data_IF_930750782794
#
_entry.id   IF_930750782794
#
_cell.length_a   1.000
_cell.length_b   1.000
_cell.length_c   1.000
_cell.angle_alpha   90.00
_cell.angle_beta   90.00
_cell.angle_gamma   90.00
#
_symmetry.space_group_name_H-M   'P 1'
#
loop_
_entity.id
_entity.type
_entity.pdbx_description
1 polymer ?
#
# COMPACT_ATOMS: atom_id res chain seq x y z
N UNK A 1 39.68 23.99 7.62
CA UNK A 1 38.73 23.45 6.37
C UNK A 1 38.46 22.20 6.08
N UNK A 2 37.60 21.86 6.60
CA UNK A 2 36.51 20.32 6.65
C UNK A 2 36.06 20.04 5.52
N UNK A 3 36.56 19.36 4.50
CA UNK A 3 36.15 18.95 3.28
C UNK A 3 34.34 18.22 3.54
N UNK A 4 33.57 18.69 2.88
CA UNK A 4 31.96 17.61 2.96
C UNK A 4 32.09 16.72 1.71
N UNK A 5 31.72 15.56 2.42
CA UNK A 5 31.43 14.63 2.24
C UNK A 5 30.36 14.29 2.04
N UNK A 6 30.03 14.45 0.20
CA UNK A 6 28.74 14.12 -0.44
C UNK A 6 28.32 12.67 -0.46
N UNK A 7 27.53 12.53 0.05
CA UNK A 7 26.97 10.92 0.36
C UNK A 7 25.93 10.79 -1.07
N UNK A 8 26.70 10.58 -2.21
CA UNK A 8 25.61 10.14 -3.48
C UNK A 8 24.36 9.06 -3.28
N UNK A 9 23.74 8.94 -2.32
CA UNK A 9 22.78 8.14 -1.69
C UNK A 9 21.84 7.66 -3.16
N UNK A 10 22.35 6.60 -4.19
CA UNK A 10 21.55 5.86 -5.25
C UNK A 10 21.76 4.65 -5.32
N UNK A 11 21.88 3.66 -4.32
CA UNK A 11 21.65 2.10 -4.69
C UNK A 11 20.03 1.58 -5.15
N UNK A 12 20.11 2.19 -6.35
CA UNK A 12 19.56 1.50 -7.28
C UNK A 12 20.28 0.14 -8.04
N UNK A 13 19.80 -1.06 -6.84
CA UNK A 13 20.69 -2.18 -7.30
C UNK A 13 20.18 -2.49 -8.72
N UNK A 14 21.19 -3.09 -9.29
CA UNK A 14 21.33 -3.78 -10.57
C UNK A 14 19.92 -4.35 -10.95
N UNK A 15 19.58 -4.13 -12.30
CA UNK A 15 17.77 -5.10 -13.00
C UNK A 15 18.59 -6.20 -12.66
N UNK A 16 18.14 -6.64 -11.87
CA UNK A 16 17.06 -8.28 -11.97
C UNK A 16 16.17 -7.57 -12.33
N UNK A 17 15.12 -7.66 -13.56
CA UNK A 17 13.87 -7.54 -13.96
C UNK A 17 13.15 -8.60 -13.95
N UNK A 18 12.97 -8.73 -12.29
CA UNK A 18 11.62 -9.69 -12.17
C UNK A 18 10.80 -9.42 -12.46
N UNK A 19 10.41 -9.77 -13.76
CA UNK A 19 8.91 -9.15 -14.28
C UNK A 19 7.66 -9.12 -13.24
N UNK A 20 7.14 -8.23 -13.02
CA UNK A 20 6.21 -8.48 -11.57
C UNK A 20 4.69 -8.96 -12.22
N UNK A 21 5.04 -10.30 -12.13
CA UNK A 21 3.22 -11.25 -12.40
C UNK A 21 2.50 -10.63 -11.41
N UNK A 22 1.17 -10.04 -11.99
CA UNK A 22 0.30 -9.97 -11.42
C UNK A 22 -0.64 -10.88 -11.24
N UNK A 23 -1.22 -11.13 -10.32
CA UNK A 23 -2.32 -12.68 -10.02
C UNK A 23 -3.47 -12.49 -10.95
N UNK A 24 -3.84 -12.91 -11.74
CA UNK A 24 -4.69 -13.62 -12.73
C UNK A 24 -6.02 -13.49 -11.80
N UNK A 25 -7.32 -13.69 -12.48
CA UNK A 25 -8.62 -13.02 -11.49
C UNK A 25 -8.72 -14.38 -11.06
N UNK A 26 -8.61 -15.65 -11.45
CA UNK A 26 -8.77 -16.67 -10.45
C UNK A 26 -8.21 -17.11 -9.35
N UNK A 27 -6.81 -17.06 -9.11
CA UNK A 27 -5.73 -16.36 -8.50
C UNK A 27 -6.42 -15.66 -7.06
N UNK A 28 -6.61 -14.59 -7.64
CA UNK A 28 -7.20 -13.33 -6.96
C UNK A 28 -8.32 -14.29 -5.86
N UNK A 29 -9.72 -14.76 -6.79
CA UNK A 29 -10.93 -15.36 -6.30
C UNK A 29 -10.13 -16.40 -5.05
N UNK A 30 -9.17 -17.12 -5.26
CA UNK A 30 -8.81 -18.30 -4.43
C UNK A 30 -7.97 -17.57 -3.04
N UNK A 31 -6.90 -16.88 -3.28
CA UNK A 31 -6.72 -15.52 -1.93
C UNK A 31 -7.95 -15.06 -1.63
N UNK A 32 -8.86 -14.69 -1.71
CA UNK A 32 -9.85 -14.28 -1.29
C UNK A 32 -10.97 -15.06 -0.58
N UNK A 33 -11.19 -16.48 -1.13
CA UNK A 33 -11.66 -17.36 -0.35
C UNK A 33 -10.89 -18.04 0.75
N UNK A 34 -9.34 -18.25 0.34
CA UNK A 34 -8.90 -18.91 1.54
C UNK A 34 -8.58 -18.01 2.53
N UNK A 35 -8.66 -17.00 3.08
CA UNK A 35 -8.82 -15.53 3.39
C UNK A 35 -10.21 -16.33 4.11
N UNK A 36 -11.56 -15.80 3.67
CA UNK A 36 -12.64 -15.92 4.28
C UNK A 36 -12.93 -16.53 5.10
N UNK A 37 -12.59 -18.11 4.56
CA UNK A 37 -12.61 -19.99 5.13
C UNK A 37 -11.59 -19.77 6.29
N UNK A 38 -10.32 -18.84 6.67
CA UNK A 38 -9.11 -19.16 7.62
C UNK A 38 -10.28 -18.62 8.93
N UNK A 39 -9.92 -19.72 9.41
CA UNK A 39 -9.75 -19.41 11.32
C UNK A 39 -9.38 -18.26 11.85
N UNK A 40 -8.14 -17.76 11.69
CA UNK A 40 -7.10 -16.75 11.54
C UNK A 40 -7.55 -15.61 11.29
N UNK A 41 -7.59 -15.52 9.71
CA UNK A 41 -7.78 -14.20 8.58
C UNK A 41 -9.27 -14.06 8.17
N UNK A 42 -10.32 -14.63 8.64
CA UNK A 42 -11.49 -14.03 7.99
C UNK A 42 -11.63 -12.62 7.90
N UNK A 43 -11.50 -12.17 9.46
CA UNK A 43 -11.38 -10.38 9.56
C UNK A 43 -10.94 -9.77 8.55
N UNK A 44 -9.71 -10.12 7.82
CA UNK A 44 -9.10 -9.67 6.73
C UNK A 44 -9.79 -9.79 5.77
N UNK A 45 -10.54 -10.33 4.95
CA UNK A 45 -11.32 -10.61 3.85
C UNK A 45 -11.86 -9.42 3.43
N UNK A 46 -12.34 -8.29 3.84
CA UNK A 46 -12.77 -7.00 3.40
C UNK A 46 -11.66 -6.34 2.65
N UNK A 47 -10.67 -5.83 3.58
CA UNK A 47 -9.79 -5.21 3.41
C UNK A 47 -8.96 -6.12 1.91
N UNK A 48 -8.28 -7.27 2.13
CA UNK A 48 -7.95 -8.19 1.19
C UNK A 48 -8.62 -7.11 -0.20
N UNK A 49 -9.74 -7.61 -0.47
CA UNK A 49 -11.29 -7.22 -1.53
C UNK A 49 -10.75 -5.94 -1.56
N UNK A 50 -10.76 -5.06 -0.91
CA UNK A 50 -10.30 -3.86 -1.06
C UNK A 50 -9.14 -3.55 -1.61
N UNK A 51 -8.27 -4.03 -1.45
CA UNK A 51 -6.73 -4.02 -1.83
C UNK A 51 -6.92 -4.61 -3.28
N UNK A 52 -7.47 -5.55 -3.40
CA UNK A 52 -7.46 -5.71 -5.26
C UNK A 52 -8.35 -4.77 -5.78
N UNK A 53 -9.47 -4.33 -5.37
CA UNK A 53 -10.41 -3.69 -6.17
C UNK A 53 -9.89 -2.46 -6.57
N UNK A 54 -8.68 -1.55 -5.42
CA UNK A 54 -8.41 -0.60 -5.61
C UNK A 54 -6.88 -0.08 -5.96
N UNK A 55 -6.47 -0.84 -5.73
CA UNK A 55 -4.97 -1.01 -6.44
C UNK A 55 -3.94 -0.20 -4.70
N UNK A 56 -4.39 0.02 -3.86
CA UNK A 56 -3.68 0.75 -2.92
C UNK A 56 -2.77 0.40 -2.15
N UNK A 57 -1.48 0.90 -1.66
CA UNK A 57 -0.63 0.28 -0.71
C UNK A 57 -1.88 0.29 0.62
N UNK A 58 -0.91 -1.58 1.40
CA UNK A 58 -1.62 -1.50 2.83
C UNK A 58 -1.60 -0.21 3.66
N UNK A 59 -0.95 0.42 3.68
CA UNK A 59 -0.50 1.28 4.48
C UNK A 59 -1.13 2.83 4.07
N UNK A 60 -1.86 2.74 2.86
CA UNK A 60 -3.02 3.87 2.22
C UNK A 60 -4.34 3.23 2.81
N UNK A 61 -4.78 1.91 2.78
CA UNK A 61 -5.98 1.27 3.33
C UNK A 61 -6.25 1.59 4.98
N UNK A 62 -5.53 1.41 5.57
CA UNK A 62 -4.92 1.90 7.07
C UNK A 62 -5.15 3.34 7.28
N UNK A 63 -4.84 3.86 6.94
CA UNK A 63 -4.73 5.54 7.00
C UNK A 63 -5.93 5.91 6.59
N UNK A 64 -6.71 5.12 5.89
CA UNK A 64 -8.00 5.69 5.76
C UNK A 64 -9.13 6.78 7.10
N UNK A 65 -9.75 7.80 6.87
CA UNK A 65 -11.11 7.99 8.00
C UNK A 65 -11.60 8.33 7.29
N UNK A 66 -12.69 8.16 7.56
CA UNK A 66 -14.28 8.70 7.23
C UNK A 66 -14.06 10.02 6.12
N UNK A 67 -13.31 11.23 6.66
CA UNK A 67 -13.30 12.62 5.62
C UNK A 67 -13.02 12.36 4.02
N UNK A 68 -12.36 10.79 4.09
CA UNK A 68 -11.51 10.47 2.78
C UNK A 68 -12.82 9.55 1.60
N UNK A 69 -13.78 9.65 1.86
CA UNK A 69 -15.00 9.07 1.47
C UNK A 69 -16.06 10.21 1.20
N UNK A 70 -15.47 10.55 -0.30
CA UNK A 70 -16.59 11.56 -1.00
C UNK A 70 -17.52 10.44 -2.16
N UNK A 71 -18.70 10.47 -1.26
CA UNK A 71 -20.01 9.42 -1.96
C UNK A 71 -19.24 8.14 -1.97
N UNK A 72 -19.92 7.56 -3.55
CA UNK A 72 -18.92 6.19 -3.39
C UNK A 72 -16.74 6.24 -3.81
N UNK A 73 -16.70 7.36 -3.85
CA UNK A 73 -15.20 7.79 -4.16
C UNK A 73 -14.24 7.44 -3.38
N UNK A 74 -12.90 7.28 -2.76
CA UNK A 74 -12.02 7.16 -1.92
C UNK A 74 -10.73 7.98 -2.15
N UNK A 75 -10.32 8.96 -1.50
CA UNK A 75 -9.74 10.32 -1.91
C UNK A 75 -8.31 9.45 -0.80
N UNK A 76 -6.85 8.90 -1.67
CA UNK A 76 -5.97 8.65 -0.73
C UNK A 76 -5.01 9.55 -0.66
N UNK A 77 -4.36 10.33 0.61
CA UNK A 77 -3.46 11.43 0.86
C UNK A 77 -2.71 11.62 1.93
N UNK A 78 -2.81 9.91 2.59
CA UNK A 78 -2.16 9.87 3.65
C UNK A 78 -1.72 8.29 3.63
N UNK A 79 -0.50 7.68 4.14
CA UNK A 79 -0.53 6.32 4.45
C UNK A 79 0.40 5.92 6.03
N UNK A 80 0.25 5.01 6.74
CA UNK A 80 0.67 4.77 7.60
C UNK A 80 1.93 4.09 7.38
N UNK A 81 3.04 4.39 7.73
CA UNK A 81 4.56 3.71 7.48
C UNK A 81 5.29 3.22 8.86
N UNK A 82 5.91 2.39 8.70
CA UNK A 82 6.34 1.59 9.89
C UNK A 82 8.05 2.09 9.38
N UNK A 83 8.58 3.04 10.33
CA UNK A 83 9.94 3.59 10.67
C UNK A 83 10.88 2.70 10.86
N UNK A 84 12.36 2.79 11.54
CA UNK A 84 13.47 2.16 11.79
C UNK A 84 13.08 1.43 13.29
N UNK A 85 12.06 2.26 13.81
CA UNK A 85 11.91 2.03 15.20
C UNK A 85 10.82 1.25 15.34
N UNK A 86 10.18 0.52 14.35
CA UNK A 86 9.07 -0.56 14.55
C UNK A 86 7.84 0.57 15.00
N UNK A 87 7.44 1.69 15.10
CA UNK A 87 6.92 2.98 15.48
C UNK A 87 5.63 2.69 13.79
N UNK A 88 4.61 2.35 13.76
CA UNK A 88 3.34 3.29 12.88
C UNK A 88 3.63 4.74 13.04
N UNK A 89 3.85 5.36 12.13
CA UNK A 89 3.93 7.20 12.09
C UNK A 89 2.67 7.30 10.86
N UNK A 90 1.63 7.80 10.56
CA UNK A 90 0.69 9.05 9.98
C UNK A 90 1.38 9.61 8.97
N UNK A 91 2.28 9.64 7.70
CA UNK A 91 2.77 10.25 6.75
C UNK A 91 1.54 10.84 5.80
N UNK A 92 1.28 12.47 5.95
CA UNK A 92 1.17 13.12 4.63
C UNK A 92 1.71 12.59 3.09
N UNK A 93 0.94 12.58 2.30
CA UNK A 93 1.31 11.79 0.81
C UNK A 93 1.40 10.41 0.62
N UNK A 94 1.13 10.45 -0.88
CA UNK A 94 2.02 8.66 -0.93
C UNK A 94 2.83 9.00 -1.36
N UNK A 95 3.44 7.23 -1.60
CA UNK A 95 5.25 6.94 -1.74
C UNK A 95 5.38 7.45 -3.43
N UNK A 96 4.46 7.40 -4.07
CA UNK A 96 4.71 8.36 -5.69
C UNK A 96 4.08 9.91 -5.90
N UNK A 97 3.11 9.83 -5.29
CA UNK A 97 2.16 11.00 -5.17
C UNK A 97 1.49 11.92 -4.21
N UNK A 98 1.75 13.22 -4.10
CA UNK A 98 0.39 13.47 -2.86
C UNK A 98 -0.86 12.93 -2.33
N UNK A 99 -1.85 12.74 -3.57
CA UNK A 99 -2.87 12.36 -3.53
C UNK A 99 -3.50 11.48 -5.11
N UNK A 100 -4.26 10.33 -4.57
CA UNK A 100 -4.73 9.97 -5.70
C UNK A 100 -6.51 9.59 -5.40
N UNK A 101 -7.72 9.63 -6.21
CA UNK A 101 -8.55 9.58 -6.21
C UNK A 101 -9.37 7.89 -6.79
N UNK A 102 -9.91 7.06 -6.03
CA UNK A 102 -10.36 6.22 -6.77
C UNK A 102 -11.57 6.41 -7.14
N UNK A 103 -12.39 6.02 -8.45
CA UNK A 103 -13.32 6.08 -8.74
C UNK A 103 -13.97 4.16 -8.70
N UNK A 104 -15.18 4.31 -7.83
CA UNK A 104 -15.82 2.73 -7.97
C UNK A 104 -16.56 2.75 -8.98
#
# INVERSE_FOLDING_TARGET
MAAEIKVKGKRGSEDNDMQIQPFTLDEQRLIITAFSNSSHYRRYTSLVKFLFATGCRPGEAIALEWRHWLGDDVIFEQAIVVNGNYRPVLKKGLKTQDKRRWLS
#
